data_IF_311086349820
#
_entry.id   IF_311086349820
#
_cell.length_a   1.000
_cell.length_b   1.000
_cell.length_c   1.000
_cell.angle_alpha   90.00
_cell.angle_beta   90.00
_cell.angle_gamma   90.00
#
_symmetry.space_group_name_H-M   'P 1'
#
loop_
_entity.id
_entity.type
_entity.pdbx_description
1 polymer ?
#
# COMPACT_ATOMS: atom_id res chain seq x y z
N UNK A 1 7.90 0.29 17.83
CA UNK A 1 7.72 -0.37 19.17
C UNK A 1 9.61 -0.91 19.31
N UNK A 2 10.05 -0.43 20.46
CA UNK A 2 11.39 -1.35 20.12
C UNK A 2 11.45 -2.36 21.33
N UNK A 3 12.49 -3.09 21.14
CA UNK A 3 12.53 -4.46 22.09
C UNK A 3 12.98 -4.28 23.56
N UNK A 4 13.12 -3.35 23.49
CA UNK A 4 13.33 -3.02 24.87
C UNK A 4 12.10 -2.44 26.07
N UNK A 5 10.81 -2.53 24.77
CA UNK A 5 9.28 -1.90 25.47
C UNK A 5 8.90 -3.35 25.58
N UNK A 6 9.41 -4.05 23.95
CA UNK A 6 8.53 -5.56 24.12
C UNK A 6 9.07 -6.09 25.50
N UNK A 7 10.18 -6.26 25.75
CA UNK A 7 10.59 -6.89 26.46
C UNK A 7 9.81 -6.41 28.33
N UNK A 8 9.44 -5.62 28.31
CA UNK A 8 8.60 -5.04 29.56
C UNK A 8 7.13 -5.17 29.46
N UNK A 9 6.63 -5.63 28.03
CA UNK A 9 4.74 -5.37 28.06
C UNK A 9 4.88 -6.99 27.67
N UNK A 10 5.87 -8.10 27.16
CA UNK A 10 5.38 -9.10 26.65
C UNK A 10 6.00 -10.18 27.62
N UNK A 11 5.11 -10.93 28.39
CA UNK A 11 5.16 -12.03 29.62
C UNK A 11 6.33 -13.05 29.45
N UNK A 12 6.42 -13.46 28.16
CA UNK A 12 7.38 -14.38 27.60
C UNK A 12 8.64 -13.54 27.38
N UNK A 13 8.94 -12.38 27.32
CA UNK A 13 9.98 -12.05 26.52
C UNK A 13 10.65 -11.43 28.52
N UNK A 14 9.49 -10.71 28.97
CA UNK A 14 9.94 -10.95 30.40
C UNK A 14 10.73 -11.63 31.30
N UNK A 15 10.11 -13.13 31.28
CA UNK A 15 10.57 -14.39 31.40
C UNK A 15 11.92 -14.55 30.99
N UNK A 16 11.92 -14.79 29.80
CA UNK A 16 13.33 -14.79 29.19
C UNK A 16 14.65 -14.15 29.43
N UNK A 17 14.22 -12.72 29.71
CA UNK A 17 15.37 -12.30 29.81
C UNK A 17 15.86 -11.63 31.04
N UNK A 18 14.77 -12.56 32.18
CA UNK A 18 15.08 -12.60 33.65
C UNK A 18 15.70 -14.20 34.01
N UNK A 19 15.33 -14.76 33.01
CA UNK A 19 15.70 -16.45 33.15
C UNK A 19 17.15 -16.55 33.41
N UNK A 20 17.56 -17.81 34.08
CA UNK A 20 18.92 -18.19 34.21
C UNK A 20 19.36 -18.63 33.52
N UNK A 21 19.02 -19.01 31.70
CA UNK A 21 19.96 -19.57 30.54
C UNK A 21 20.81 -18.03 30.24
N UNK A 22 22.01 -18.11 30.39
CA UNK A 22 22.94 -17.21 30.15
C UNK A 22 22.67 -16.42 28.03
N UNK A 23 22.58 -17.55 27.45
CA UNK A 23 22.37 -17.81 26.07
C UNK A 23 21.46 -16.89 25.83
N UNK A 24 20.15 -16.90 26.19
CA UNK A 24 18.74 -16.36 26.08
C UNK A 24 19.03 -14.92 26.41
N UNK A 25 19.57 -14.86 27.82
CA UNK A 25 19.56 -13.39 28.40
C UNK A 25 20.55 -12.75 27.62
N UNK A 26 21.72 -13.45 27.54
CA UNK A 26 22.68 -12.19 26.17
C UNK A 26 22.41 -12.19 24.77
N UNK A 27 21.37 -13.28 24.53
CA UNK A 27 20.63 -13.05 23.01
C UNK A 27 20.20 -11.23 23.31
N UNK A 28 19.15 -11.48 23.74
CA UNK A 28 18.22 -10.94 23.83
C UNK A 28 19.01 -9.08 24.82
N UNK A 29 19.73 -9.17 25.21
CA UNK A 29 21.10 -7.98 26.21
C UNK A 29 21.55 -7.61 24.47
N UNK A 30 22.24 -8.02 23.83
CA UNK A 30 23.07 -7.95 22.75
C UNK A 30 21.96 -7.26 21.50
N UNK A 31 20.92 -8.19 21.51
CA UNK A 31 19.65 -7.38 20.43
C UNK A 31 19.44 -6.42 20.38
N UNK A 32 19.09 -5.99 21.99
CA UNK A 32 18.46 -4.31 22.49
C UNK A 32 20.13 -3.52 21.74
N UNK A 33 21.15 -3.61 22.10
CA UNK A 33 22.41 -3.30 21.86
C UNK A 33 22.44 -2.68 20.32
N UNK A 34 22.39 -3.85 19.15
CA UNK A 34 22.16 -3.95 18.21
C UNK A 34 20.79 -3.14 17.30
N UNK A 35 19.92 -2.84 17.81
CA UNK A 35 18.44 -2.60 17.58
C UNK A 35 18.59 -1.09 16.88
N UNK A 36 17.90 -0.40 16.01
CA UNK A 36 18.53 0.66 15.41
C UNK A 36 19.75 0.85 14.88
N UNK A 37 20.64 0.08 14.90
CA UNK A 37 21.98 0.02 13.68
C UNK A 37 21.49 -0.43 12.63
N UNK A 38 21.95 0.42 11.44
CA UNK A 38 21.89 -0.29 10.18
C UNK A 38 22.92 -1.78 9.91
N UNK A 39 22.35 -2.61 9.62
CA UNK A 39 22.41 -4.09 9.03
C UNK A 39 23.03 -3.93 7.68
N UNK A 40 22.42 -3.61 6.73
CA UNK A 40 22.62 -3.72 5.55
C UNK A 40 22.10 -2.60 4.68
N UNK A 41 22.71 -2.43 3.64
CA UNK A 41 22.29 -1.27 2.56
C UNK A 41 21.40 -2.42 1.58
N UNK A 42 20.42 -1.36 0.82
CA UNK A 42 18.85 -2.00 0.28
C UNK A 42 18.88 -1.39 -0.92
N UNK A 43 18.34 -1.89 -2.03
CA UNK A 43 18.27 -1.02 -3.58
C UNK A 43 16.50 -0.47 -3.34
N UNK A 44 15.99 0.37 -3.47
CA UNK A 44 14.44 0.59 -3.73
C UNK A 44 14.26 0.00 -4.69
N UNK A 45 13.15 -0.41 -4.50
CA UNK A 45 12.98 -0.97 -5.71
C UNK A 45 11.90 -0.26 -7.00
N UNK A 46 12.04 0.89 -6.64
CA UNK A 46 11.03 2.11 -7.74
C UNK A 46 11.47 3.10 -7.44
N UNK A 47 12.46 3.56 -6.62
CA UNK A 47 13.01 4.81 -6.68
C UNK A 47 13.98 5.39 -7.44
N UNK A 48 14.18 6.45 -8.02
CA UNK A 48 14.85 7.46 -8.66
C UNK A 48 15.27 7.77 -8.05
N UNK A 49 16.66 8.58 -8.17
CA UNK A 49 16.68 10.38 -7.64
C UNK A 49 16.91 10.73 -8.33
N UNK A 50 16.64 12.14 -8.38
CA UNK A 50 16.82 12.96 -9.48
C UNK A 50 17.44 14.36 -9.16
N UNK A 51 18.32 14.84 -9.61
CA UNK A 51 19.34 15.77 -9.06
C UNK A 51 19.62 16.76 -10.37
N UNK A 52 19.89 18.12 -10.26
CA UNK A 52 19.64 19.28 -11.34
C UNK A 52 20.94 19.08 -11.61
N UNK A 53 22.23 18.40 -10.56
CA UNK A 53 23.57 18.22 -10.98
C UNK A 53 24.10 16.97 -10.75
N UNK A 54 25.23 16.88 -10.92
CA UNK A 54 25.73 15.42 -10.51
C UNK A 54 25.64 14.94 -9.14
N UNK A 55 25.09 13.90 -8.95
CA UNK A 55 23.90 13.21 -7.65
C UNK A 55 25.07 13.07 -6.55
N UNK A 56 26.85 13.14 -6.81
CA UNK A 56 27.79 12.70 -6.37
C UNK A 56 28.10 13.74 -5.91
N UNK A 57 27.98 15.13 -6.00
CA UNK A 57 28.24 16.26 -5.70
C UNK A 57 27.33 16.63 -4.15
N UNK A 58 26.11 16.11 -4.08
CA UNK A 58 24.96 16.46 -3.22
C UNK A 58 25.18 15.45 -1.75
N UNK A 59 25.24 14.09 -2.26
CA UNK A 59 25.18 13.09 -1.36
C UNK A 59 26.26 11.57 -1.98
N UNK A 60 27.12 11.25 -0.64
CA UNK A 60 27.67 10.19 -0.85
C UNK A 60 26.61 9.20 -2.26
N UNK A 61 27.26 8.31 -2.97
CA UNK A 61 26.96 7.20 -3.99
C UNK A 61 28.08 5.90 -3.57
N UNK A 62 27.24 4.70 -4.31
CA UNK A 62 27.73 3.30 -3.93
C UNK A 62 26.98 2.80 -5.53
N UNK A 63 27.86 1.59 -5.78
CA UNK A 63 27.51 0.78 -6.56
C UNK A 63 26.70 -0.34 -5.89
N UNK A 64 25.37 -0.94 -6.89
CA UNK A 64 24.80 -1.86 -6.37
C UNK A 64 24.27 -2.67 -7.45
N UNK A 65 24.23 -4.41 -7.60
CA UNK A 65 24.20 -4.98 -8.40
C UNK A 65 22.39 -5.13 -8.57
N UNK A 66 21.98 -4.66 -9.88
CA UNK A 66 20.88 -5.25 -9.94
C UNK A 66 20.33 -6.76 -10.11
N UNK A 67 18.96 -7.15 -9.07
CA UNK A 67 18.91 -7.97 -9.05
C UNK A 67 18.30 -8.73 -10.04
N UNK A 68 17.96 -8.56 -11.32
CA UNK A 68 16.82 -8.83 -12.25
C UNK A 68 18.05 -9.26 -13.33
N UNK A 69 18.86 -7.78 -13.67
CA UNK A 69 20.13 -8.28 -14.59
C UNK A 69 21.27 -8.81 -14.05
N UNK A 70 21.81 -8.44 -13.28
CA UNK A 70 22.95 -8.30 -11.97
C UNK A 70 23.89 -7.51 -13.07
N UNK A 71 23.63 -6.57 -13.64
CA UNK A 71 24.82 -4.89 -13.71
C UNK A 71 24.54 -4.59 -12.67
N UNK A 72 25.80 -3.17 -13.07
CA UNK A 72 25.86 -2.67 -11.67
C UNK A 72 25.14 -0.98 -11.90
N UNK A 73 24.87 -0.86 -10.97
CA UNK A 73 24.13 0.74 -10.54
C UNK A 73 24.09 1.59 -10.05
N UNK A 74 24.44 2.86 -9.90
CA UNK A 74 24.84 3.87 -8.99
C UNK A 74 23.29 4.11 -7.90
N UNK A 75 23.58 3.98 -6.91
CA UNK A 75 22.54 4.25 -5.88
C UNK A 75 23.41 4.84 -4.63
N UNK A 76 22.20 6.37 -4.15
CA UNK A 76 22.43 6.63 -3.07
C UNK A 76 22.72 6.07 -2.05
N UNK A 77 23.91 6.36 -0.73
CA UNK A 77 23.86 6.15 0.35
C UNK A 77 23.20 6.72 1.53
N UNK A 78 22.39 7.59 1.35
CA UNK A 78 21.34 8.24 2.32
C UNK A 78 20.11 7.09 1.99
N UNK A 79 19.05 7.35 3.01
CA UNK A 79 18.26 6.53 2.81
C UNK A 79 17.05 6.98 2.11
N UNK A 80 15.92 6.88 1.75
CA UNK A 80 15.23 6.91 0.84
C UNK A 80 14.64 8.58 1.57
N UNK A 81 14.22 8.60 2.77
CA UNK A 81 13.26 9.11 3.88
C UNK A 81 14.05 10.67 3.86
N UNK A 82 15.14 11.08 3.77
CA UNK A 82 15.97 11.87 3.89
C UNK A 82 16.94 12.48 2.98
N UNK A 83 16.62 11.94 1.65
CA UNK A 83 17.04 12.56 0.53
C UNK A 83 16.57 13.68 -0.01
N UNK A 84 15.07 13.65 0.09
CA UNK A 84 14.36 15.41 -0.27
C UNK A 84 14.91 16.28 0.68
N UNK A 85 16.25 16.22 2.25
CA UNK A 85 16.02 17.33 3.11
C UNK A 85 17.41 18.01 2.40
N UNK A 86 18.09 17.03 1.14
CA UNK A 86 19.16 17.54 1.03
C UNK A 86 18.89 18.10 -0.84
N UNK A 87 17.93 18.38 -0.93
CA UNK A 87 17.05 18.86 -2.31
C UNK A 87 17.53 18.44 -3.62
N UNK A 88 17.34 16.94 -3.42
CA UNK A 88 17.02 15.93 -4.58
C UNK A 88 15.87 15.30 -4.26
N UNK A 89 14.90 15.28 -5.98
CA UNK A 89 13.89 14.72 -5.78
C UNK A 89 14.02 13.41 -5.81
N UNK A 90 13.24 12.35 -5.12
CA UNK A 90 12.44 10.93 -5.15
C UNK A 90 11.54 10.52 -6.31
N UNK A 91 11.72 10.16 -6.80
CA UNK A 91 10.69 9.45 -8.29
C UNK A 91 9.98 7.98 -8.28
N UNK A 92 8.80 7.57 -7.44
CA UNK A 92 8.98 6.48 -7.31
C UNK A 92 8.07 5.66 -8.85
N UNK A 93 8.87 5.32 -9.52
CA UNK A 93 8.05 4.87 -10.63
C UNK A 93 7.79 2.85 -10.45
N UNK A 94 6.34 3.26 -9.62
CA UNK A 94 5.63 1.61 -10.08
C UNK A 94 4.41 1.63 -11.03
N UNK A 95 4.82 0.54 -11.40
CA UNK A 95 3.89 -0.24 -12.15
C UNK A 95 2.65 -1.46 -12.50
N UNK A 96 2.10 -1.10 -12.94
CA UNK A 96 0.86 -2.21 -12.36
C UNK A 96 0.54 -3.08 -13.35
N UNK A 97 1.11 -4.66 -13.27
CA UNK A 97 0.70 -5.50 -13.77
C UNK A 97 -0.53 -5.55 -14.38
N UNK A 98 -1.50 -5.57 -13.71
CA UNK A 98 -3.02 -5.72 -13.80
C UNK A 98 -3.46 -4.80 -15.21
N UNK A 99 -2.79 -3.64 -15.14
CA UNK A 99 -2.72 -2.41 -16.53
C UNK A 99 -2.49 -3.32 -17.84
N UNK A 100 -1.29 -3.91 -17.89
CA UNK A 100 -0.81 -4.78 -19.08
C UNK A 100 -1.68 -5.99 -19.19
N UNK A 101 -1.80 -6.61 -18.04
CA UNK A 101 -2.98 -7.75 -18.57
C UNK A 101 -4.74 -7.03 -19.25
N UNK A 102 -4.76 -6.22 -18.68
CA UNK A 102 -5.80 -5.49 -19.18
C UNK A 102 -5.68 -5.10 -20.91
N UNK A 103 -4.59 -4.37 -20.93
CA UNK A 103 -4.07 -4.39 -22.31
C UNK A 103 -3.69 -5.48 -23.39
N UNK A 104 -3.52 -6.28 -22.86
CA UNK A 104 -3.16 -7.53 -23.55
C UNK A 104 -4.82 -8.64 -23.51
N UNK A 105 -5.69 -8.47 -22.55
CA UNK A 105 -6.77 -9.12 -22.89
C UNK A 105 -7.25 -8.03 -23.66
N UNK A 106 -7.32 -6.85 -24.58
CA UNK A 106 -8.10 -6.12 -25.33
C UNK A 106 -7.87 -6.77 -26.47
N UNK A 107 -6.40 -6.50 -26.63
CA UNK A 107 -5.50 -7.02 -28.04
C UNK A 107 -6.39 -8.61 -28.36
N UNK A 108 -6.30 -9.16 -27.44
CA UNK A 108 -6.43 -10.85 -27.53
C UNK A 108 -7.84 -10.40 -28.24
N UNK A 109 -9.20 -10.19 -27.59
CA UNK A 109 -10.77 -9.52 -28.17
C UNK A 109 -10.02 -8.50 -29.71
N UNK A 110 -10.05 -8.46 -29.67
CA UNK A 110 -9.38 -7.45 -31.22
C UNK A 110 -9.20 -8.62 -32.24
N UNK A 111 -8.35 -9.31 -31.59
CA UNK A 111 -8.30 -10.66 -32.86
C UNK A 111 -8.41 -11.37 -32.73
N UNK A 112 -9.34 -12.23 -32.12
CA UNK A 112 -10.60 -13.13 -31.76
C UNK A 112 -11.89 -12.81 -32.16
N UNK A 113 -12.58 -11.59 -32.04
CA UNK A 113 -13.65 -11.11 -32.23
C UNK A 113 -13.61 -9.77 -33.42
N UNK A 114 -12.53 -9.62 -34.02
CA UNK A 114 -12.00 -8.32 -34.22
C UNK A 114 -13.53 -7.15 -34.07
N UNK A 115 -13.67 -6.77 -32.77
CA UNK A 115 -13.96 -6.24 -32.16
C UNK A 115 -12.95 -5.06 -31.37
N UNK A 116 -12.87 -3.68 -31.51
CA UNK A 116 -12.10 -2.99 -30.78
C UNK A 116 -12.79 -2.72 -29.12
N UNK A 117 -12.23 -2.52 -28.22
CA UNK A 117 -13.03 -2.80 -26.70
C UNK A 117 -12.39 -1.43 -26.30
N UNK A 118 -12.90 -0.52 -26.44
CA UNK A 118 -12.92 1.39 -25.86
C UNK A 118 -12.82 0.86 -24.57
N UNK A 119 -12.26 0.69 -23.59
CA UNK A 119 -12.11 0.63 -21.71
C UNK A 119 -12.03 1.55 -21.33
N UNK A 120 -12.16 2.72 -21.98
CA UNK A 120 -12.36 4.29 -21.05
C UNK A 120 -13.59 4.89 -21.25
N UNK A 121 -14.64 4.03 -22.34
CA UNK A 121 -15.98 4.80 -22.31
C UNK A 121 -16.32 3.30 -21.70
N UNK A 122 -16.30 2.66 -21.11
CA UNK A 122 -17.72 1.24 -20.68
C UNK A 122 -18.34 2.18 -19.55
N UNK A 123 -19.51 1.76 -19.72
CA UNK A 123 -20.70 1.85 -18.62
C UNK A 123 -19.96 2.05 -17.03
N UNK A 124 -20.17 2.70 -16.56
CA UNK A 124 -19.88 2.09 -14.81
C UNK A 124 -21.03 1.96 -13.89
N UNK A 125 -22.10 2.45 -14.58
CA UNK A 125 -23.18 1.84 -14.38
C UNK A 125 -24.67 0.59 -14.11
N UNK A 126 -23.55 -0.57 -14.71
CA UNK A 126 -24.06 -2.00 -15.27
C UNK A 126 -24.24 -2.79 -13.92
N UNK A 127 -25.59 -3.07 -13.54
CA UNK A 127 -26.33 -3.39 -12.22
C UNK A 127 -25.50 -5.22 -12.44
N UNK A 128 -25.41 -5.97 -13.36
CA UNK A 128 -24.84 -7.02 -12.91
C UNK A 128 -23.10 -6.80 -12.73
N UNK A 129 -22.64 -5.89 -12.25
CA UNK A 129 -21.20 -5.77 -12.28
C UNK A 129 -21.64 -5.49 -10.66
N UNK A 130 -22.64 -4.25 -10.00
CA UNK A 130 -23.05 -4.01 -9.05
C UNK A 130 -23.24 -5.50 -7.84
N UNK A 131 -23.99 -6.39 -8.55
CA UNK A 131 -24.71 -7.43 -8.09
C UNK A 131 -23.24 -8.30 -7.48
N UNK A 132 -22.34 -8.51 -8.52
CA UNK A 132 -21.35 -9.09 -8.47
C UNK A 132 -20.57 -8.49 -6.87
N UNK A 133 -20.35 -7.40 -7.02
CA UNK A 133 -19.55 -6.53 -5.56
C UNK A 133 -20.72 -6.90 -4.22
N UNK A 134 -21.65 -6.57 -4.38
CA UNK A 134 -22.57 -7.00 -3.29
C UNK A 134 -22.52 -8.40 -2.84
N UNK A 135 -22.46 -9.40 -3.97
CA UNK A 135 -22.42 -10.60 -3.69
C UNK A 135 -20.87 -10.98 -2.53
N UNK A 136 -20.11 -10.14 -3.18
CA UNK A 136 -18.83 -10.29 -2.58
C UNK A 136 -17.83 -11.45 -3.36
N UNK A 137 -18.32 -11.88 -4.67
CA UNK A 137 -17.56 -12.67 -5.55
C UNK A 137 -16.79 -12.16 -6.66
N UNK A 138 -15.94 -11.25 -5.81
CA UNK A 138 -14.65 -10.46 -6.25
C UNK A 138 -13.54 -11.31 -6.26
N UNK A 139 -13.26 -12.43 -6.46
CA UNK A 139 -12.20 -13.52 -7.16
C UNK A 139 -11.79 -12.98 -8.30
N UNK A 140 -10.09 -12.58 -8.59
CA UNK A 140 -9.88 -12.02 -9.93
C UNK A 140 -10.19 -10.71 -10.07
N UNK A 141 -10.85 -10.12 -9.17
CA UNK A 141 -10.94 -8.64 -9.30
C UNK A 141 -10.01 -7.62 -8.64
N UNK A 142 -9.42 -6.82 -9.44
CA UNK A 142 -8.62 -5.91 -8.99
C UNK A 142 -8.91 -5.31 -7.61
N UNK A 143 -7.91 -5.43 -6.46
CA UNK A 143 -7.73 -4.93 -5.15
C UNK A 143 -9.15 -5.03 -4.37
N UNK A 144 -10.19 -5.94 -4.78
CA UNK A 144 -11.15 -6.07 -4.15
C UNK A 144 -11.23 -7.76 -3.89
N UNK A 145 -9.92 -8.55 -3.74
CA UNK A 145 -9.95 -9.86 -3.82
C UNK A 145 -9.70 -10.84 -2.73
N UNK A 146 -9.81 -10.01 -1.43
CA UNK A 146 -9.15 -10.54 0.06
C UNK A 146 -10.59 -10.83 0.51
N UNK A 147 -10.28 -11.86 0.76
CA UNK A 147 -11.62 -12.11 2.26
C UNK A 147 -12.32 -11.08 3.04
N UNK A 148 -11.24 -10.29 3.45
CA UNK A 148 -11.89 -8.88 4.48
C UNK A 148 -12.52 -8.15 3.35
N UNK A 149 -11.80 -7.55 2.69
CA UNK A 149 -13.29 -6.72 0.91
C UNK A 149 -13.99 -7.03 0.83
N UNK A 150 -13.79 -8.62 1.04
CA UNK A 150 -15.43 -9.18 0.49
C UNK A 150 -16.20 -9.36 1.46
N UNK A 151 -16.00 -9.57 2.35
CA UNK A 151 -16.90 -9.18 3.59
C UNK A 151 -17.60 -8.06 3.58
N UNK A 152 -16.76 -7.18 3.61
CA UNK A 152 -16.98 -5.49 3.77
C UNK A 152 -17.75 -4.76 2.47
N UNK A 153 -17.68 -5.23 1.27
CA UNK A 153 -18.61 -5.42 0.06
C UNK A 153 -19.81 -5.55 0.51
N UNK A 154 -19.71 -7.11 0.93
CA UNK A 154 -21.44 -7.51 0.84
C UNK A 154 -22.38 -6.81 2.34
N UNK A 155 -21.00 -5.79 3.31
CA UNK A 155 -22.51 -5.49 3.95
C UNK A 155 -22.66 -3.69 3.14
N UNK A 156 -21.57 -2.86 2.79
CA UNK A 156 -21.20 -1.97 2.00
C UNK A 156 -22.88 -2.20 0.89
N UNK A 157 -22.77 -3.10 0.05
CA UNK A 157 -24.02 -3.13 -0.48
C UNK A 157 -23.78 -1.61 -2.07
N UNK A 158 -22.80 -1.69 -2.44
CA UNK A 158 -22.56 -1.16 -3.18
C UNK A 158 -23.21 -0.74 -4.64
N UNK A 159 -23.55 0.39 -5.01
CA UNK A 159 -24.80 0.97 -5.98
C UNK A 159 -24.39 1.83 -7.03
N UNK A 160 -22.80 2.27 -6.86
CA UNK A 160 -22.31 3.63 -7.53
C UNK A 160 -21.06 3.15 -7.40
N UNK A 161 -20.20 4.02 -8.65
CA UNK A 161 -18.55 3.63 -8.74
C UNK A 161 -17.99 4.71 -7.62
N UNK A 162 -18.18 5.73 -7.36
CA UNK A 162 -17.97 6.19 -5.74
C UNK A 162 -17.58 5.03 -4.33
N UNK A 163 -18.95 4.24 -4.38
CA UNK A 163 -18.87 3.19 -3.23
C UNK A 163 -17.54 2.63 -3.79
N UNK A 164 -17.02 2.18 -4.76
CA UNK A 164 -16.14 1.23 -4.65
C UNK A 164 -14.64 2.02 -4.52
N UNK A 165 -14.30 3.43 -5.08
CA UNK A 165 -13.63 4.48 -4.97
C UNK A 165 -13.07 4.40 -3.37
N UNK A 166 -14.43 5.03 -2.53
CA UNK A 166 -14.18 5.04 -1.31
C UNK A 166 -14.24 3.79 -0.73
N UNK A 167 -14.23 2.57 -0.74
CA UNK A 167 -13.99 1.27 0.08
C UNK A 167 -12.66 1.08 -0.15
N UNK A 168 -12.03 1.19 -1.45
CA UNK A 168 -10.56 1.08 -1.66
C UNK A 168 -9.66 2.18 -1.30
N UNK A 169 -10.49 3.04 -0.94
CA UNK A 169 -9.30 4.44 -0.84
C UNK A 169 -9.28 3.65 1.13
N UNK A 170 -10.64 3.73 1.64
CA UNK A 170 -10.42 2.84 3.06
C UNK A 170 -10.09 1.63 3.61
N UNK A 171 -10.22 0.63 2.86
CA UNK A 171 -9.29 -0.53 3.27
C UNK A 171 -7.93 -0.43 3.17
N UNK A 172 -7.20 0.16 4.11
CA UNK A 172 -5.79 0.00 4.24
C UNK A 172 -5.72 0.68 5.90
N UNK A 173 -4.78 -0.29 6.49
CA UNK A 173 -4.28 0.16 7.75
C UNK A 173 -4.27 1.56 8.08
N UNK A 174 -5.10 1.87 9.06
CA UNK A 174 -5.34 3.22 9.97
C UNK A 174 -6.74 3.74 9.04
N UNK A 175 -7.62 3.94 8.21
CA UNK A 175 -8.30 4.47 7.50
C UNK A 175 -9.49 3.11 7.68
N UNK A 176 -8.90 2.11 7.74
CA UNK A 176 -10.25 0.99 7.91
C UNK A 176 -10.99 0.56 8.69
N UNK A 177 -10.61 1.45 10.30
CA UNK A 177 -11.18 1.69 11.26
C UNK A 177 -12.84 2.34 11.12
N UNK A 178 -12.82 3.37 9.74
CA UNK A 178 -14.33 4.04 10.05
C UNK A 178 -14.68 3.41 8.37
N UNK A 179 -14.33 2.37 8.12
CA UNK A 179 -15.64 1.33 7.29
C UNK A 179 -16.64 1.47 7.85
N UNK A 180 -16.80 0.71 8.94
CA UNK A 180 -18.41 0.76 9.33
C UNK A 180 -18.92 2.07 9.50
N UNK A 181 -18.45 2.89 10.27
CA UNK A 181 -19.01 4.39 9.66
C UNK A 181 -19.35 4.79 8.39
N UNK A 182 -18.50 4.10 7.90
CA UNK A 182 -18.98 4.93 6.18
C UNK A 182 -20.20 4.16 5.86
N UNK A 183 -20.16 2.89 6.31
CA UNK A 183 -21.75 1.80 5.79
C UNK A 183 -22.57 2.34 6.23
N UNK A 184 -22.47 2.54 7.77
CA UNK A 184 -23.68 3.11 8.23
C UNK A 184 -24.33 4.53 7.92
N UNK A 185 -23.52 5.46 7.29
CA UNK A 185 -24.06 6.59 6.80
C UNK A 185 -24.20 6.28 5.66
N UNK A 186 -24.16 5.40 4.83
CA UNK A 186 -24.20 4.86 3.22
C UNK A 186 -25.95 4.18 3.23
N UNK A 187 -26.06 3.26 4.38
CA UNK A 187 -27.56 3.16 5.01
C UNK A 187 -28.16 3.61 5.95
N UNK A 188 -27.85 5.33 5.80
CA UNK A 188 -29.23 6.01 6.14
C UNK A 188 -29.15 6.09 8.01
N UNK A 189 -28.36 5.03 8.45
CA UNK A 189 -28.18 4.58 10.24
C UNK A 189 -27.27 5.96 10.92
N UNK A 190 -26.54 6.42 10.59
CA UNK A 190 -25.70 7.26 11.18
C UNK A 190 -25.60 9.05 10.12
N UNK A 191 -25.84 9.96 10.88
CA UNK A 191 -25.52 11.15 10.12
C UNK A 191 -24.41 11.52 9.61
N UNK A 192 -24.83 12.27 8.14
CA UNK A 192 -23.47 12.70 7.97
C UNK A 192 -23.11 13.69 8.38
N UNK A 193 -21.75 14.29 9.26
CA UNK A 193 -21.50 15.17 9.35
C UNK A 193 -20.55 16.03 9.17
N UNK A 194 -20.33 17.79 8.92
CA UNK A 194 -18.73 18.12 8.43
C UNK A 194 -18.32 18.33 9.72
N UNK A 195 -17.12 18.59 9.88
CA UNK A 195 -16.36 19.43 10.55
C UNK A 195 -16.45 21.07 10.80
N UNK A 196 -16.15 20.75 9.54
CA UNK A 196 -16.48 22.75 8.73
C UNK A 196 -17.63 22.70 7.37
N UNK A 197 -18.39 23.58 7.81
CA UNK A 197 -19.55 23.88 6.66
C UNK A 197 -18.94 23.48 5.05
N UNK A 198 -17.41 23.94 4.70
CA UNK A 198 -17.34 23.95 3.59
C UNK A 198 -16.90 22.88 2.85
N UNK A 199 -16.82 22.08 3.98
CA UNK A 199 -16.46 20.45 3.47
C UNK A 199 -17.91 20.18 2.77
N UNK A 200 -18.59 20.05 3.22
CA UNK A 200 -19.56 19.42 2.65
C UNK A 200 -19.71 19.73 1.28
N UNK A 201 -19.22 20.71 0.40
CA UNK A 201 -18.92 21.40 -1.16
C UNK A 201 -18.13 19.91 -1.73
N UNK A 202 -17.00 19.59 -1.17
CA UNK A 202 -15.95 19.11 -1.40
C UNK A 202 -16.18 17.35 -1.43
N UNK A 203 -16.84 17.22 -0.25
CA UNK A 203 -16.60 15.75 0.27
C UNK A 203 -18.54 15.22 -0.03
N UNK A 204 -19.14 15.62 0.19
CA UNK A 204 -20.43 15.48 0.12
C UNK A 204 -20.74 14.21 -1.58
N UNK A 205 -20.18 13.82 -2.60
CA UNK A 205 -20.57 13.47 -3.04
C UNK A 205 -19.14 11.61 -3.50
#
# INVERSE_FOLDING_TARGET
>A
FKLKDAIEYVPELKEAANGTDPLVRDTLKYAQMLEGNVRNTGVHACGVIIGRYDISDVVPVSTAKDKDTGEEMLVTQYEGSVIEETGLIKMDFLGLKTLSIIKDAIENVRLTTGHDLDIDHISLEDPATYKLYCEGKTTGTFQFESAGMQKYLKELQPSKFEDLIAMNALYRPGPMDYIPSFIARKQGKEEIKYDIPVMERYLKD
#
